data_IF_899788468679
#
_entry.id   IF_899788468679
#
_cell.length_a   1.000
_cell.length_b   1.000
_cell.length_c   1.000
_cell.angle_alpha   90.00
_cell.angle_beta   90.00
_cell.angle_gamma   90.00
#
_symmetry.space_group_name_H-M   'P 1'
#
loop_
_entity.id
_entity.type
_entity.pdbx_description
1 polymer ?
#
# COMPACT_ATOMS: atom_id res chain seq x y z
N UNK A 1 -4.02 -34.44 23.74
CA UNK A 1 -2.99 -33.52 22.77
C UNK A 1 -2.10 -34.53 22.06
N UNK A 2 -2.62 -34.45 20.29
CA UNK A 2 -1.83 -35.24 19.75
C UNK A 2 -0.04 -35.43 19.48
N UNK A 3 0.56 -36.40 19.45
CA UNK A 3 1.88 -36.72 19.68
C UNK A 3 2.81 -35.37 18.23
N UNK A 4 2.25 -35.41 17.28
CA UNK A 4 1.91 -34.95 15.99
C UNK A 4 1.89 -33.30 16.70
N UNK A 5 0.53 -32.81 17.48
CA UNK A 5 0.78 -31.62 17.71
C UNK A 5 1.19 -30.56 18.90
N UNK A 6 2.18 -32.00 19.63
CA UNK A 6 3.24 -31.43 20.49
C UNK A 6 4.92 -31.52 20.02
N UNK A 7 4.89 -31.90 18.43
CA UNK A 7 6.24 -31.91 17.49
C UNK A 7 5.86 -30.50 16.96
N UNK A 8 4.97 -30.11 16.76
CA UNK A 8 4.32 -28.65 16.17
C UNK A 8 4.60 -27.86 16.98
N UNK A 9 4.41 -28.04 18.10
CA UNK A 9 4.30 -26.89 19.48
C UNK A 9 5.69 -26.77 19.58
N UNK A 10 6.38 -27.58 19.96
CA UNK A 10 8.31 -27.44 20.00
C UNK A 10 9.01 -26.94 18.75
N UNK A 11 8.39 -27.07 17.64
CA UNK A 11 9.00 -26.57 16.05
C UNK A 11 9.19 -25.06 16.63
N UNK A 12 7.64 -24.54 17.03
CA UNK A 12 7.00 -23.17 17.13
C UNK A 12 8.02 -22.15 17.64
N UNK A 13 8.47 -23.09 19.27
CA UNK A 13 9.03 -22.39 20.17
C UNK A 13 10.50 -22.71 19.57
N UNK A 14 11.11 -23.11 19.64
CA UNK A 14 12.29 -23.26 18.45
C UNK A 14 12.63 -22.21 17.66
N UNK A 15 11.57 -21.90 16.97
CA UNK A 15 11.67 -20.70 15.49
C UNK A 15 11.49 -19.27 16.25
N UNK A 16 10.75 -19.62 17.53
CA UNK A 16 10.52 -17.91 18.44
C UNK A 16 11.83 -17.59 19.16
N UNK A 17 12.47 -18.85 19.69
CA UNK A 17 13.95 -18.39 20.54
C UNK A 17 15.07 -17.85 19.10
N UNK A 18 14.54 -18.65 17.74
CA UNK A 18 15.82 -18.45 17.21
C UNK A 18 15.33 -16.81 16.47
N UNK A 19 13.81 -15.76 16.73
CA UNK A 19 13.96 -14.96 16.07
C UNK A 19 13.96 -13.61 17.15
N UNK A 20 14.58 -14.58 18.49
CA UNK A 20 14.86 -13.40 19.32
C UNK A 20 15.89 -12.67 19.32
N UNK A 21 16.36 -11.57 19.21
CA UNK A 21 17.96 -10.66 19.25
C UNK A 21 18.51 -12.14 20.51
N UNK A 22 19.83 -12.30 20.50
CA UNK A 22 20.67 -12.79 21.36
C UNK A 22 21.55 -11.69 21.87
N UNK A 23 21.85 -11.25 22.67
CA UNK A 23 23.05 -10.63 23.36
C UNK A 23 24.03 -11.27 24.07
N UNK A 24 23.75 -12.54 24.24
CA UNK A 24 25.13 -13.63 24.46
C UNK A 24 24.84 -14.93 23.96
N UNK A 25 25.67 -15.84 23.96
CA UNK A 25 25.50 -17.18 23.24
C UNK A 25 24.88 -18.43 24.24
N UNK A 26 24.09 -17.98 25.14
CA UNK A 26 23.30 -18.76 26.25
C UNK A 26 21.46 -18.67 26.05
N UNK A 27 21.11 -19.51 25.90
CA UNK A 27 19.66 -19.03 25.86
C UNK A 27 19.34 -19.26 27.44
N UNK A 28 19.21 -18.36 28.11
CA UNK A 28 18.16 -17.85 29.12
C UNK A 28 16.48 -18.46 29.51
N UNK A 29 16.62 -19.24 30.98
CA UNK A 29 14.94 -19.29 31.14
C UNK A 29 13.64 -18.07 30.25
N UNK A 30 14.10 -16.82 30.88
CA UNK A 30 13.51 -15.63 30.65
C UNK A 30 12.83 -15.54 28.92
N UNK A 31 14.07 -15.93 28.33
CA UNK A 31 13.99 -16.18 26.66
C UNK A 31 12.91 -17.24 26.05
N UNK A 32 13.38 -18.51 26.53
CA UNK A 32 12.36 -19.59 26.15
C UNK A 32 10.80 -19.01 27.13
N UNK A 33 10.80 -18.63 28.47
CA UNK A 33 9.44 -18.19 28.68
C UNK A 33 8.81 -16.82 27.90
N UNK A 34 9.39 -15.94 27.44
CA UNK A 34 9.05 -15.16 26.49
C UNK A 34 8.29 -15.80 24.83
N UNK A 35 9.52 -17.09 24.45
CA UNK A 35 9.33 -17.71 23.20
C UNK A 35 7.68 -18.06 23.59
N UNK A 36 8.00 -18.88 24.61
CA UNK A 36 6.66 -19.87 24.87
C UNK A 36 5.05 -18.60 24.90
N UNK A 37 5.36 -17.85 25.89
CA UNK A 37 3.95 -16.74 26.11
C UNK A 37 3.76 -16.26 23.74
N UNK A 38 5.23 -16.03 23.79
CA UNK A 38 4.05 -15.69 21.99
C UNK A 38 3.93 -17.23 21.23
N UNK A 39 4.22 -18.37 21.35
CA UNK A 39 3.48 -19.03 20.82
C UNK A 39 1.99 -19.47 21.39
N UNK A 40 1.84 -18.91 23.04
CA UNK A 40 0.85 -19.56 23.24
C UNK A 40 -0.17 -18.65 23.55
N UNK A 41 0.05 -17.07 22.80
CA UNK A 41 -0.72 -16.30 22.23
C UNK A 41 -1.54 -17.08 20.55
N UNK A 42 -2.67 -17.53 20.76
CA UNK A 42 -3.35 -17.91 20.00
C UNK A 42 -2.68 -17.02 18.07
N UNK A 43 -1.85 -16.69 17.45
CA UNK A 43 -1.40 -16.39 16.57
C UNK A 43 -2.82 -15.49 15.77
N UNK A 44 -3.52 -15.20 16.19
CA UNK A 44 -4.54 -14.82 15.26
C UNK A 44 -4.23 -14.79 13.69
N UNK A 45 -4.36 -16.30 12.98
CA UNK A 45 -4.41 -16.67 11.55
C UNK A 45 -5.37 -15.83 10.83
N UNK A 46 -6.16 -14.93 11.61
CA UNK A 46 -6.96 -14.83 10.50
C UNK A 46 -7.02 -13.47 10.08
N UNK A 47 -6.09 -12.47 10.91
CA UNK A 47 -5.86 -11.21 10.88
C UNK A 47 -4.33 -10.37 10.79
N UNK A 48 -3.59 -10.22 10.17
CA UNK A 48 -2.21 -9.76 10.48
C UNK A 48 -2.67 -8.01 9.73
N UNK A 49 -1.34 -7.43 10.58
CA UNK A 49 -1.19 -6.23 10.30
C UNK A 49 0.26 -6.20 9.94
N UNK A 50 0.78 -5.73 8.78
CA UNK A 50 2.77 -5.11 8.75
C UNK A 50 2.62 -4.65 9.22
N UNK A 51 3.68 -4.45 9.75
CA UNK A 51 4.34 -3.54 10.20
C UNK A 51 5.56 -3.61 8.78
N UNK A 52 5.44 -2.52 7.66
CA UNK A 52 6.47 -2.24 6.96
C UNK A 52 7.94 -1.95 8.23
N UNK A 53 8.71 -2.97 8.34
CA UNK A 53 9.67 -2.76 8.93
C UNK A 53 11.12 -2.45 8.11
N UNK A 54 11.80 -1.03 8.73
CA UNK A 54 12.88 -0.26 8.04
C UNK A 54 14.08 -1.35 8.64
N UNK A 55 14.07 -2.36 9.20
CA UNK A 55 15.11 -3.40 9.29
C UNK A 55 15.17 -4.39 7.95
N UNK A 56 16.69 -4.30 7.16
CA UNK A 56 17.06 -4.71 6.32
C UNK A 56 16.57 -6.66 6.71
N UNK A 57 15.44 -7.20 6.17
CA UNK A 57 15.02 -8.64 6.46
C UNK A 57 15.73 -9.09 5.49
N UNK A 58 16.93 -9.47 5.15
CA UNK A 58 17.45 -10.75 4.15
C UNK A 58 17.09 -11.47 3.66
N UNK A 59 15.87 -11.93 4.31
CA UNK A 59 15.23 -13.04 3.69
C UNK A 59 14.08 -13.17 2.76
N UNK A 60 13.22 -11.36 2.80
CA UNK A 60 12.52 -11.65 2.08
C UNK A 60 12.42 -10.53 0.80
N UNK A 61 13.82 -10.62 0.23
CA UNK A 61 13.55 -10.36 -1.27
C UNK A 61 13.19 -11.63 -2.07
N UNK A 62 11.54 -11.73 -2.29
CA UNK A 62 11.38 -12.45 -2.88
C UNK A 62 10.90 -11.73 -4.26
N UNK A 63 11.98 -12.14 -5.20
CA UNK A 63 12.43 -11.72 -6.34
C UNK A 63 11.02 -11.33 -7.74
N UNK A 64 11.55 -10.21 -7.81
CA UNK A 64 11.55 -10.35 -9.57
C UNK A 64 13.01 -10.95 -10.24
N UNK A 65 13.18 -11.19 -11.54
CA UNK A 65 14.14 -12.13 -12.42
C UNK A 65 15.09 -11.08 -12.21
N UNK A 66 16.64 -11.08 -11.59
CA UNK A 66 17.47 -10.28 -12.32
C UNK A 66 17.81 -9.56 -10.86
N UNK A 67 17.48 -9.64 -9.64
CA UNK A 67 17.87 -8.67 -8.63
C UNK A 67 18.93 -9.11 -7.22
N UNK A 68 19.69 -10.25 -7.34
CA UNK A 68 20.10 -11.08 -6.67
C UNK A 68 21.19 -9.87 -5.99
N UNK A 69 21.66 -9.32 -6.75
CA UNK A 69 22.93 -8.44 -6.15
C UNK A 69 22.75 -6.99 -5.57
N UNK A 70 21.52 -6.93 -5.29
CA UNK A 70 21.41 -5.49 -4.51
C UNK A 70 22.22 -5.20 -2.77
N UNK A 71 22.44 -4.03 -2.87
CA UNK A 71 22.44 -4.35 -1.39
C UNK A 71 21.02 -3.63 -0.40
N UNK A 72 21.37 -3.87 0.71
CA UNK A 72 19.86 -4.17 1.51
C UNK A 72 19.77 -2.81 1.50
N UNK A 73 18.22 -2.51 1.71
CA UNK A 73 17.59 -1.00 1.74
C UNK A 73 18.07 0.04 3.03
N UNK A 74 18.60 0.81 2.53
CA UNK A 74 18.88 1.75 3.84
C UNK A 74 17.84 3.05 4.16
N UNK A 75 17.48 4.22 4.97
CA UNK A 75 17.35 4.93 4.59
C UNK A 75 17.66 6.02 3.71
N UNK A 76 19.25 6.07 4.34
CA UNK A 76 20.27 6.75 2.95
C UNK A 76 20.73 5.70 2.06
N UNK A 77 20.09 5.75 1.36
CA UNK A 77 20.49 5.30 0.08
C UNK A 77 21.02 5.81 -0.99
N UNK A 78 22.52 5.13 -1.37
CA UNK A 78 23.29 5.63 -2.65
C UNK A 78 22.36 6.50 -3.78
N UNK A 79 23.36 7.12 -4.73
CA UNK A 79 22.60 7.53 -5.49
C UNK A 79 22.06 6.92 -7.26
N UNK A 80 23.00 5.72 -6.74
CA UNK A 80 22.10 4.33 -7.60
C UNK A 80 20.48 3.71 -7.30
N UNK A 81 20.29 3.79 -5.39
CA UNK A 81 19.26 3.46 -5.21
C UNK A 81 18.29 4.75 -5.66
N UNK A 82 17.98 5.65 -6.26
CA UNK A 82 17.43 6.83 -6.84
C UNK A 82 17.32 6.06 -8.29
N UNK A 83 18.10 5.76 -8.52
CA UNK A 83 17.73 5.65 -10.01
C UNK A 83 17.13 4.20 -10.63
N UNK A 84 17.59 3.09 -9.81
CA UNK A 84 16.86 1.86 -9.86
C UNK A 84 15.47 2.21 -9.05
N UNK A 85 14.71 3.03 -8.03
CA UNK A 85 13.18 3.69 -7.89
C UNK A 85 12.90 3.69 -9.10
N UNK A 86 12.88 4.29 -9.95
CA UNK A 86 12.56 4.77 -11.28
C UNK A 86 12.47 3.88 -12.46
N UNK A 87 13.46 3.15 -12.62
CA UNK A 87 13.48 1.75 -13.38
C UNK A 87 12.91 0.24 -13.06
N UNK A 88 12.68 0.09 -11.64
CA UNK A 88 11.39 -0.60 -11.28
C UNK A 88 10.44 -0.63 -11.18
N UNK A 89 10.13 0.77 -11.00
CA UNK A 89 8.44 1.15 -11.64
C UNK A 89 8.33 1.08 -13.06
N UNK A 90 9.24 1.47 -14.13
CA UNK A 90 9.26 1.52 -15.38
C UNK A 90 8.78 -0.05 -15.72
N UNK A 91 10.07 -1.30 -15.37
CA UNK A 91 9.96 -2.71 -15.13
C UNK A 91 8.67 -3.50 -15.39
N UNK A 92 8.66 -3.17 -14.11
CA UNK A 92 7.01 -3.33 -13.69
C UNK A 92 5.82 -3.50 -14.54
N UNK A 93 5.41 -2.35 -14.86
CA UNK A 93 4.85 -1.59 -15.88
C UNK A 93 5.01 -2.34 -17.01
N UNK A 94 5.91 -2.45 -17.63
CA UNK A 94 6.52 -2.71 -18.78
C UNK A 94 6.36 -4.37 -19.24
N UNK A 95 6.28 -5.13 -17.67
CA UNK A 95 6.36 -6.42 -17.85
C UNK A 95 4.71 -6.99 -18.12
N UNK A 96 4.06 -6.19 -17.51
CA UNK A 96 2.42 -6.22 -16.94
C UNK A 96 1.84 -5.63 -18.29
N UNK A 97 2.39 -4.73 -18.95
CA UNK A 97 1.95 -4.19 -20.33
C UNK A 97 1.93 -5.33 -21.25
N UNK A 98 3.23 -6.18 -21.54
CA UNK A 98 3.81 -7.41 -22.62
C UNK A 98 3.21 -8.43 -22.24
N UNK A 99 1.77 -8.67 -21.13
CA UNK A 99 1.53 -9.82 -21.33
C UNK A 99 -0.13 -9.59 -21.23
N UNK A 100 -0.21 -8.31 -21.57
CA UNK A 100 -1.55 -7.72 -21.71
C UNK A 100 -2.21 -8.56 -23.79
N UNK A 101 -3.26 -8.98 -23.69
CA UNK A 101 -3.58 -9.58 -24.61
C UNK A 101 -3.12 -8.74 -26.17
N UNK A 102 -3.14 -7.54 -26.14
CA UNK A 102 -3.39 -6.58 -26.95
C UNK A 102 -1.36 -5.98 -27.60
N UNK A 103 -0.42 -6.71 -26.67
CA UNK A 103 1.17 -6.40 -26.92
C UNK A 103 1.75 -7.44 -27.11
N UNK A 104 0.79 -8.72 -26.41
CA UNK A 104 1.30 -9.90 -26.19
C UNK A 104 1.92 -10.04 -27.87
N UNK A 105 2.64 -10.62 -28.31
CA UNK A 105 3.31 -11.83 -30.00
C UNK A 105 2.05 -12.88 -30.37
N UNK A 106 1.07 -12.79 -31.40
CA UNK A 106 1.35 -14.04 -31.94
C UNK A 106 1.67 -15.42 -31.60
N UNK A 107 1.32 -16.33 -31.41
CA UNK A 107 1.98 -17.55 -31.01
C UNK A 107 2.30 -17.94 -32.56
N UNK A 108 3.42 -18.71 -32.93
CA UNK A 108 3.86 -19.06 -34.16
C UNK A 108 3.09 -20.19 -34.21
N UNK A 109 1.80 -20.18 -35.62
CA UNK A 109 0.91 -21.68 -36.19
C UNK A 109 -0.31 -20.79 -35.61
N UNK A 110 -0.53 -19.67 -35.06
CA UNK A 110 -2.44 -19.22 -35.24
C UNK A 110 -2.62 -18.95 -36.42
N UNK A 111 -3.85 -18.57 -36.81
CA UNK A 111 -4.01 -17.97 -37.96
C UNK A 111 -4.23 -16.74 -37.03
N UNK A 112 -3.66 -15.83 -37.94
CA UNK A 112 -4.11 -14.61 -37.29
C UNK A 112 -5.66 -13.95 -38.02
N UNK A 113 -6.52 -13.62 -36.75
CA UNK A 113 -7.81 -13.29 -37.15
C UNK A 113 -7.29 -11.66 -37.43
N UNK A 114 -7.64 -11.57 -38.46
CA UNK A 114 -7.43 -10.10 -38.75
C UNK A 114 -7.69 -8.71 -38.26
N UNK A 115 -8.97 -8.93 -37.65
CA UNK A 115 -10.12 -7.56 -36.78
C UNK A 115 -9.39 -7.36 -35.64
N UNK A 116 -8.60 -7.81 -34.93
CA UNK A 116 -7.75 -7.41 -33.68
C UNK A 116 -5.91 -7.15 -33.57
N UNK A 117 -5.99 -5.78 -34.32
CA UNK A 117 -4.59 -4.87 -34.91
C UNK A 117 -3.81 -5.09 -33.13
N UNK A 118 -2.41 -5.88 -33.43
CA UNK A 118 -1.81 -5.92 -31.97
C UNK A 118 -0.72 -4.60 -31.88
N UNK A 119 -0.64 -3.66 -31.11
CA UNK A 119 0.54 -2.95 -30.37
C UNK A 119 2.12 -3.56 -30.33
N UNK A 120 2.49 -3.14 -31.20
CA UNK A 120 3.92 -3.10 -30.91
C UNK A 120 4.55 -2.03 -29.96
N UNK A 121 5.30 -2.13 -28.82
CA UNK A 121 6.08 -1.18 -28.37
C UNK A 121 7.63 -1.27 -28.60
N UNK A 122 7.56 0.22 -29.33
CA UNK A 122 9.48 0.78 -29.66
C UNK A 122 10.08 1.39 -28.39
N UNK A 123 11.56 1.08 -28.54
CA UNK A 123 12.24 1.61 -27.30
C UNK A 123 12.99 3.16 -27.76
N UNK A 124 12.97 4.03 -26.85
CA UNK A 124 13.72 5.72 -26.99
C UNK A 124 14.55 5.03 -28.01
N UNK A 125 15.32 4.43 -27.71
CA UNK A 125 16.51 4.20 -28.33
C UNK A 125 16.33 3.90 -29.93
N UNK A 126 15.16 3.18 -30.31
CA UNK A 126 15.15 2.47 -31.59
C UNK A 126 14.29 4.06 -32.22
N UNK A 127 13.76 4.93 -31.69
CA UNK A 127 13.15 5.97 -32.33
C UNK A 127 14.63 6.90 -32.48
N UNK A 128 15.41 6.85 -31.23
CA UNK A 128 16.67 7.83 -31.62
C UNK A 128 18.00 7.31 -32.77
N UNK A 129 17.86 6.22 -32.88
CA UNK A 129 19.12 5.54 -33.67
C UNK A 129 18.12 5.60 -35.01
N UNK A 130 16.90 6.20 -35.59
CA UNK A 130 16.38 6.39 -36.74
C UNK A 130 16.75 7.90 -36.88
N UNK A 131 17.09 7.67 -38.70
CA UNK A 131 17.53 8.89 -39.24
C UNK A 131 16.02 9.58 -40.10
N UNK A 132 15.01 8.61 -40.43
CA UNK A 132 13.85 8.62 -41.25
C UNK A 132 12.50 8.79 -40.20
N UNK A 133 11.51 9.11 -40.84
CA UNK A 133 10.10 9.87 -40.34
C UNK A 133 10.03 8.27 -40.08
N UNK A 134 9.23 8.46 -38.63
CA UNK A 134 8.57 6.64 -38.10
C UNK A 134 7.11 6.96 -37.86
N UNK A 135 5.96 6.72 -39.05
CA UNK A 135 4.94 6.69 -39.09
C UNK A 135 4.19 6.42 -37.77
N UNK A 136 3.24 5.63 -37.70
CA UNK A 136 2.76 4.96 -36.48
C UNK A 136 3.38 4.38 -35.34
N UNK A 137 3.81 4.74 -34.60
CA UNK A 137 4.90 4.57 -33.15
C UNK A 137 4.12 4.76 -31.80
N UNK A 138 4.61 3.37 -31.01
CA UNK A 138 3.84 3.48 -29.65
C UNK A 138 5.31 3.03 -28.55
N UNK A 139 5.39 4.11 -27.65
CA UNK A 139 6.47 3.53 -26.40
C UNK A 139 5.72 4.13 -25.32
N UNK A 140 6.23 3.08 -24.56
CA UNK A 140 6.13 2.95 -23.63
C UNK A 140 7.43 3.88 -22.28
N UNK A 141 6.60 4.74 -21.86
CA UNK A 141 7.75 5.85 -21.28
C UNK A 141 7.22 6.71 -19.97
N UNK A 142 8.22 7.24 -19.54
CA UNK A 142 7.97 7.97 -17.74
C UNK A 142 7.76 9.42 -18.66
N UNK A 143 6.96 10.36 -18.19
CA UNK A 143 6.80 11.77 -18.66
C UNK A 143 7.49 12.71 -17.71
N UNK A 144 8.61 13.31 -18.25
CA UNK A 144 9.08 14.58 -17.55
C UNK A 144 9.32 15.59 -17.79
N UNK A 145 9.16 16.50 -17.25
CA UNK A 145 9.03 17.93 -18.05
C UNK A 145 10.90 18.44 -17.25
N UNK A 146 11.91 18.66 -18.07
CA UNK A 146 12.84 19.35 -18.19
C UNK A 146 13.12 21.05 -17.85
N UNK A 147 12.07 21.22 -18.72
CA UNK A 147 12.47 22.82 -19.03
C UNK A 147 10.49 23.47 -18.91
N UNK A 148 10.91 24.35 -18.21
CA UNK A 148 9.50 25.41 -18.05
C UNK A 148 9.13 25.22 -19.33
N UNK A 149 7.64 25.12 -19.56
CA UNK A 149 6.91 25.44 -20.49
C UNK A 149 5.67 25.88 -20.19
N UNK A 150 4.81 26.76 -20.67
CA UNK A 150 3.94 27.66 -19.99
C UNK A 150 2.56 26.62 -19.60
N UNK A 151 2.69 25.49 -19.55
CA UNK A 151 1.44 24.93 -19.11
C UNK A 151 2.07 23.52 -18.04
N UNK A 152 1.38 23.57 -17.02
CA UNK A 152 1.72 22.59 -15.92
C UNK A 152 1.53 21.02 -16.55
N UNK A 153 2.36 19.90 -16.49
CA UNK A 153 2.28 18.75 -17.43
C UNK A 153 2.70 17.95 -15.81
N UNK A 154 2.04 16.61 -15.82
CA UNK A 154 1.72 15.85 -14.83
C UNK A 154 3.28 14.84 -14.85
N UNK A 155 4.18 15.05 -13.84
CA UNK A 155 5.15 14.73 -14.12
C UNK A 155 5.50 13.23 -13.72
N UNK A 156 6.04 12.43 -13.98
CA UNK A 156 6.32 11.08 -13.54
C UNK A 156 5.66 9.53 -13.50
N UNK A 157 4.49 10.44 -14.58
CA UNK A 157 3.69 9.23 -14.47
C UNK A 157 4.12 7.89 -15.92
N UNK A 158 4.09 7.18 -16.08
CA UNK A 158 4.49 5.74 -16.96
C UNK A 158 3.26 5.45 -17.92
N UNK A 159 2.78 6.39 -19.72
CA UNK A 159 2.05 6.04 -20.21
C UNK A 159 2.32 5.65 -21.59
N UNK A 160 1.94 4.99 -21.94
CA UNK A 160 2.05 4.61 -23.78
C UNK A 160 1.49 5.83 -24.22
N UNK A 161 2.18 6.35 -25.63
CA UNK A 161 2.16 7.23 -26.31
C UNK A 161 2.37 6.71 -27.68
N UNK A 162 1.24 6.95 -28.52
CA UNK A 162 1.05 6.79 -29.69
C UNK A 162 1.24 8.00 -30.32
N UNK A 163 1.96 7.87 -31.68
CA UNK A 163 2.47 9.34 -32.23
C UNK A 163 3.26 8.70 -33.29
N UNK A 164 4.16 9.62 -34.30
CA UNK A 164 5.03 9.18 -35.01
C UNK A 164 6.10 10.50 -34.79
N UNK A 165 7.18 9.80 -34.99
CA UNK A 165 8.55 10.42 -34.96
C UNK A 165 9.53 11.12 -36.49
N UNK A 166 10.15 12.33 -36.05
CA UNK A 166 10.69 12.77 -37.05
C UNK A 166 11.48 13.77 -36.58
N UNK A 167 12.83 14.03 -36.69
CA UNK A 167 13.98 15.29 -37.02
C UNK A 167 14.01 15.32 -35.29
N UNK A 168 14.03 13.99 -34.73
CA UNK A 168 14.41 14.21 -33.07
C UNK A 168 13.20 14.32 -31.93
N UNK A 169 12.56 14.39 -32.85
CA UNK A 169 11.17 14.78 -32.04
C UNK A 169 9.94 14.11 -32.17
N UNK A 170 9.29 13.47 -31.09
CA UNK A 170 8.49 12.51 -31.02
C UNK A 170 6.79 13.58 -30.54
N UNK A 171 6.02 13.08 -31.62
CA UNK A 171 4.84 14.22 -31.70
C UNK A 171 3.71 13.02 -31.62
N UNK A 172 2.93 13.29 -29.83
CA UNK A 172 2.29 12.13 -29.35
C UNK A 172 1.20 12.76 -30.00
N UNK A 173 -0.05 11.73 -30.53
CA UNK A 173 -1.06 11.75 -30.54
C UNK A 173 -2.63 11.84 -29.92
N UNK A 174 -1.88 10.45 -29.36
CA UNK A 174 -2.74 10.28 -27.62
C UNK A 174 -1.91 9.40 -26.77
N UNK A 175 -2.07 9.84 -25.40
CA UNK A 175 -1.70 9.12 -24.51
C UNK A 175 -2.78 8.13 -23.78
N UNK A 176 -2.19 6.97 -22.94
CA UNK A 176 -2.84 5.97 -22.23
C UNK A 176 -2.10 5.26 -21.67
N UNK A 177 -2.75 4.92 -20.69
CA UNK A 177 -2.38 4.35 -19.24
C UNK A 177 -2.12 2.64 -19.28
N UNK A 178 -0.88 2.36 -19.13
CA UNK A 178 -0.77 0.38 -19.54
C UNK A 178 -1.96 0.04 -18.60
N UNK A 179 -2.03 -1.21 -18.71
CA UNK A 179 -3.59 -1.91 -18.66
C UNK A 179 -3.38 -2.41 -17.38
N UNK A 180 -4.52 -2.28 -16.45
CA UNK A 180 -4.53 -2.55 -14.60
C UNK A 180 -4.05 -4.41 -15.70
N UNK A 181 -3.21 -5.01 -14.34
CA UNK A 181 -3.70 -6.47 -14.55
C UNK A 181 -4.17 -6.78 -13.16
N UNK A 182 -5.13 -7.63 -13.59
CA UNK A 182 -5.97 -8.28 -12.68
C UNK A 182 -5.25 -8.98 -11.55
N UNK A 183 -5.46 -8.95 -10.20
CA UNK A 183 -4.78 -10.10 -9.05
C UNK A 183 -4.76 -11.73 -9.69
N UNK A 184 -5.52 -11.81 -10.13
CA UNK A 184 -5.95 -13.47 -10.57
C UNK A 184 -4.79 -13.77 -11.69
N UNK A 185 -4.75 -12.67 -13.16
CA UNK A 185 -3.64 -12.81 -13.92
C UNK A 185 -2.12 -13.18 -13.21
N UNK A 186 -2.23 -11.94 -12.61
CA UNK A 186 -0.76 -11.57 -12.05
C UNK A 186 -0.41 -12.81 -11.16
N UNK A 187 -1.30 -13.59 -10.59
CA UNK A 187 -1.40 -15.20 -9.82
C UNK A 187 -1.09 -16.75 -10.86
N UNK A 188 -1.46 -16.28 -11.57
CA UNK A 188 -1.67 -17.64 -12.91
C UNK A 188 0.01 -17.37 -13.74
N UNK A 189 0.42 -16.14 -13.89
CA UNK A 189 1.82 -16.25 -13.91
C UNK A 189 3.01 -16.36 -13.13
N UNK A 190 2.62 -15.91 -11.87
CA UNK A 190 3.54 -16.28 -11.04
C UNK A 190 3.44 -17.30 -9.97
N UNK A 191 2.20 -17.77 -9.72
CA UNK A 191 2.03 -18.98 -8.70
C UNK A 191 1.65 -18.57 -7.60
N UNK A 192 2.08 -18.71 -6.69
CA UNK A 192 1.73 -18.53 -5.19
C UNK A 192 2.49 -17.84 -4.08
N UNK A 193 3.40 -16.96 -4.79
CA UNK A 193 4.49 -16.45 -4.48
C UNK A 193 3.27 -15.13 -2.78
N UNK A 194 3.80 -15.17 -2.06
CA UNK A 194 3.58 -14.10 -1.51
C UNK A 194 3.76 -12.55 -1.26
N UNK A 195 3.64 -11.91 -2.20
CA UNK A 195 4.22 -10.62 -2.62
C UNK A 195 3.26 -9.92 -1.48
N UNK A 196 2.57 -9.69 -1.01
CA UNK A 196 1.97 -9.06 -0.12
C UNK A 196 2.66 -8.99 1.46
N UNK A 197 3.18 -9.85 2.08
CA UNK A 197 3.79 -9.79 3.32
C UNK A 197 2.82 -10.92 4.19
N UNK A 198 3.33 -10.68 5.15
CA UNK A 198 2.74 -11.09 6.87
C UNK A 198 2.96 -12.49 6.97
N UNK A 199 2.91 -13.71 7.61
CA UNK A 199 3.90 -14.76 8.00
C UNK A 199 3.82 -16.05 7.13
N UNK A 200 2.71 -15.99 6.72
CA UNK A 200 2.60 -17.00 5.70
C UNK A 200 3.68 -16.69 4.66
N UNK A 201 4.03 -18.04 4.67
CA UNK A 201 5.20 -18.76 2.90
C UNK A 201 4.63 -18.30 1.70
N UNK A 202 3.42 -18.49 1.45
CA UNK A 202 2.56 -18.44 0.00
C UNK A 202 1.43 -17.66 0.58
N UNK A 203 1.08 -17.37 -0.61
CA UNK A 203 0.13 -16.83 -0.67
C UNK A 203 -1.47 -16.78 -0.13
N UNK A 204 -2.06 -15.78 0.85
CA UNK A 204 -3.48 -15.85 1.62
C UNK A 204 -4.57 -16.85 0.51
N UNK A 205 -4.15 -16.00 -0.57
CA UNK A 205 -5.61 -16.50 -1.55
C UNK A 205 -5.64 -17.69 -1.77
N UNK A 206 -4.66 -18.12 -1.78
CA UNK A 206 -4.31 -19.81 -2.60
C UNK A 206 -5.20 -20.89 -1.07
N UNK A 207 -5.36 -20.01 -0.07
CA UNK A 207 -5.65 -20.65 1.11
C UNK A 207 -7.16 -20.94 1.08
N UNK A 208 -7.56 -22.71 1.01
CA UNK A 208 -8.76 -22.74 1.38
C UNK A 208 -9.43 -23.29 2.81
N UNK A 209 -8.60 -23.29 3.97
CA UNK A 209 -8.58 -22.82 5.25
C UNK A 209 -9.17 -21.71 5.72
N UNK A 210 -8.25 -20.76 4.76
CA UNK A 210 -8.49 -19.23 5.36
C UNK A 210 -10.00 -18.77 4.40
N UNK A 211 -10.01 -19.28 3.47
CA UNK A 211 -11.09 -19.20 2.49
C UNK A 211 -12.29 -19.40 3.08
N UNK A 212 -12.91 -20.62 3.88
CA UNK A 212 -13.87 -21.11 4.52
C UNK A 212 -13.33 -20.40 5.92
N UNK A 213 -12.79 -19.99 6.69
CA UNK A 213 -13.03 -19.13 8.06
C UNK A 213 -13.64 -17.79 7.47
N UNK A 214 -13.25 -17.21 6.10
CA UNK A 214 -13.78 -16.20 5.69
C UNK A 214 -15.30 -15.98 5.41
N UNK A 215 -15.47 -16.97 4.86
CA UNK A 215 -16.98 -17.15 4.60
C UNK A 215 -18.08 -17.48 5.78
N UNK A 216 -17.65 -18.03 6.57
CA UNK A 216 -18.05 -18.80 8.39
C UNK A 216 -18.27 -17.56 9.17
N UNK A 217 -17.50 -15.93 8.90
CA UNK A 217 -17.54 -15.17 9.70
C UNK A 217 -18.08 -13.94 8.53
N UNK A 218 -19.78 -14.32 8.75
CA UNK A 218 -20.57 -12.99 8.45
C UNK A 218 -20.60 -11.94 8.99
N UNK A 219 -20.22 -11.78 10.26
CA UNK A 219 -19.94 -10.95 11.71
C UNK A 219 -18.70 -9.96 11.11
N UNK A 220 -18.12 -10.13 10.48
CA UNK A 220 -16.81 -9.68 10.32
C UNK A 220 -16.91 -8.33 9.60
N UNK A 221 -16.09 -7.24 10.36
CA UNK A 221 -17.02 -5.59 10.45
C UNK A 221 -15.19 -5.03 10.37
N UNK A 222 -14.95 -4.02 9.65
CA UNK A 222 -13.88 -2.95 9.63
C UNK A 222 -14.87 -1.67 9.26
N UNK A 223 -14.00 -0.58 10.56
CA UNK A 223 -14.30 0.80 10.30
C UNK A 223 -13.02 1.43 10.01
N UNK A 224 -13.04 2.68 9.00
CA UNK A 224 -12.26 3.24 8.94
C UNK A 224 -12.37 4.67 9.22
N UNK A 225 -11.51 5.49 9.69
CA UNK A 225 -12.09 6.87 10.10
C UNK A 225 -9.95 7.63 9.69
N UNK A 226 -10.25 8.85 9.02
CA UNK A 226 -9.72 9.56 8.76
C UNK A 226 -9.58 11.20 9.78
N UNK A 227 -8.25 11.62 9.98
CA UNK A 227 -8.08 12.83 10.70
C UNK A 227 -8.96 12.89 11.77
N UNK A 228 -8.62 11.96 12.79
CA UNK A 228 -8.84 11.40 14.18
C UNK A 228 -8.13 12.66 14.79
N UNK A 229 -8.95 13.42 14.63
CA UNK A 229 -7.69 15.22 15.65
C UNK A 229 -8.44 15.17 16.87
N UNK A 230 -7.76 14.23 17.90
CA UNK A 230 -7.91 13.60 19.41
C UNK A 230 -8.38 14.66 20.55
N UNK A 231 -7.42 16.33 19.55
CA UNK A 231 -7.50 16.91 20.86
C UNK A 231 -9.09 18.22 20.13
N UNK A 232 -9.54 17.54 20.09
CA UNK A 232 -11.28 18.34 19.59
C UNK A 232 -12.07 17.64 20.75
N UNK A 233 -12.82 18.36 21.46
CA UNK A 233 -13.55 17.55 22.04
C UNK A 233 -15.25 17.18 21.17
N UNK A 234 -15.75 17.92 19.92
CA UNK A 234 -16.53 16.78 19.43
C UNK A 234 -15.81 15.98 18.66
N UNK A 235 -15.06 15.79 18.32
CA UNK A 235 -14.36 14.08 17.65
C UNK A 235 -14.31 13.40 18.90
N UNK A 236 -14.21 13.54 20.04
CA UNK A 236 -13.87 12.83 21.29
C UNK A 236 -15.72 12.50 21.36
N UNK A 237 -16.74 13.02 21.34
CA UNK A 237 -18.16 13.40 21.42
C UNK A 237 -18.22 12.23 20.23
N UNK A 238 -18.01 12.44 19.62
CA UNK A 238 -18.52 11.36 17.87
C UNK A 238 -17.88 9.81 18.24
N UNK A 239 -16.88 10.00 18.71
CA UNK A 239 -16.29 8.43 18.55
C UNK A 239 -17.29 8.02 20.08
N UNK A 240 -17.44 8.48 21.17
CA UNK A 240 -18.37 7.85 21.85
C UNK A 240 -19.65 7.45 21.54
N UNK A 241 -20.15 8.49 20.59
CA UNK A 241 -21.67 7.97 20.13
C UNK A 241 -21.58 6.67 19.07
N UNK A 242 -20.29 7.22 18.35
CA UNK A 242 -19.97 5.81 17.53
C UNK A 242 -19.94 4.34 17.96
N UNK A 243 -18.72 4.61 19.21
CA UNK A 243 -18.85 2.87 20.06
C UNK A 243 -19.87 2.78 20.80
N UNK A 244 -20.47 3.46 21.29
CA UNK A 244 -21.95 3.05 21.98
C UNK A 244 -23.22 2.71 20.85
N UNK A 245 -22.89 3.19 19.61
CA UNK A 245 -24.11 2.14 18.21
C UNK A 245 -23.13 0.80 17.80
N UNK A 246 -21.95 0.86 18.39
CA UNK A 246 -20.78 -0.65 17.79
C UNK A 246 -20.94 -1.58 18.99
N UNK A 247 -21.83 -1.31 20.59
CA UNK A 247 -21.61 -1.80 21.68
C UNK A 247 -22.75 -2.98 21.22
N UNK A 248 -23.76 -3.53 20.42
CA UNK A 248 -24.41 -4.81 20.30
C UNK A 248 -23.54 -5.58 19.80
N UNK A 249 -22.98 -5.03 18.79
CA UNK A 249 -21.93 -5.49 17.76
C UNK A 249 -20.97 -5.04 17.27
N UNK A 250 -19.87 -5.47 18.13
CA UNK A 250 -18.47 -4.74 17.73
C UNK A 250 -17.42 -5.28 17.08
N UNK A 251 -17.53 -3.68 15.66
CA UNK A 251 -16.40 -4.41 14.88
C UNK A 251 -15.14 -5.21 15.14
N UNK A 252 -14.63 -6.02 13.82
CA UNK A 252 -13.69 -7.07 14.48
C UNK A 252 -11.99 -5.62 14.44
N UNK A 253 -12.47 -4.93 13.31
CA UNK A 253 -11.11 -3.98 13.73
C UNK A 253 -11.61 -2.17 13.34
N UNK A 254 -10.92 -1.55 14.09
CA UNK A 254 -11.33 0.23 13.90
C UNK A 254 -9.60 0.29 13.18
N UNK A 255 -9.81 1.64 12.30
CA UNK A 255 -8.73 2.07 11.63
C UNK A 255 -8.42 3.25 11.73
N UNK A 256 -7.78 3.56 12.36
CA UNK A 256 -8.06 5.32 12.87
C UNK A 256 -6.22 6.08 12.10
N UNK A 257 -6.84 6.11 11.03
CA UNK A 257 -6.11 6.87 9.90
C UNK A 257 -5.64 8.54 10.76
N UNK A 258 -4.52 8.89 10.81
CA UNK A 258 -3.96 10.24 10.75
C UNK A 258 -4.20 11.19 10.31
N UNK A 259 -4.70 12.63 10.41
CA UNK A 259 -3.47 12.91 11.16
C UNK A 259 -4.09 12.96 12.87
N UNK A 260 -3.74 12.73 14.12
CA UNK A 260 -4.23 12.63 15.27
C UNK A 260 -4.32 14.08 16.22
N UNK A 261 -3.91 15.44 15.44
CA UNK A 261 -4.15 16.72 16.00
C UNK A 261 -4.51 17.72 15.43
N UNK A 262 -5.54 18.54 15.24
CA UNK A 262 -5.83 19.45 14.75
C UNK A 262 -4.85 20.74 14.38
N UNK A 263 -4.01 20.68 15.48
CA UNK A 263 -2.91 21.42 15.43
C UNK A 263 -1.39 20.97 15.29
N UNK A 264 -0.82 20.73 14.31
CA UNK A 264 0.39 19.87 13.93
C UNK A 264 1.32 20.50 14.54
N UNK A 265 1.62 21.65 14.46
CA UNK A 265 2.56 22.66 15.01
C UNK A 265 2.63 22.94 16.47
N UNK A 266 3.77 23.36 17.04
CA UNK A 266 4.19 23.72 18.59
C UNK A 266 5.35 23.00 18.92
N UNK A 267 5.92 23.16 20.08
CA UNK A 267 6.76 22.72 20.78
C UNK A 267 6.48 21.63 21.74
N UNK A 268 5.05 21.71 22.01
CA UNK A 268 4.81 20.76 22.70
C UNK A 268 4.21 19.77 22.26
N UNK A 269 3.80 19.85 20.78
CA UNK A 269 2.66 18.82 19.96
C UNK A 269 2.82 17.01 20.39
N UNK A 270 4.32 16.72 20.94
CA UNK A 270 4.52 15.48 21.17
C UNK A 270 3.83 15.21 22.51
N UNK A 271 3.93 16.26 23.39
CA UNK A 271 2.99 16.47 25.07
C UNK A 271 1.34 17.32 25.00
N UNK A 272 0.81 17.63 24.12
CA UNK A 272 -0.66 17.84 23.60
C UNK A 272 -0.89 16.41 23.24
N UNK A 273 -0.33 15.43 21.90
CA UNK A 273 -0.63 14.50 22.13
C UNK A 273 -0.82 13.20 22.74
N UNK A 274 0.38 13.42 23.90
CA UNK A 274 0.21 12.07 24.82
C UNK A 274 -1.06 12.29 25.84
N UNK A 275 -1.32 14.05 25.98
CA UNK A 275 -2.61 13.94 26.68
C UNK A 275 -3.87 14.07 26.53
N UNK A 276 -3.98 13.50 25.10
CA UNK A 276 -5.21 13.52 23.93
C UNK A 276 -5.65 11.79 24.08
N UNK A 277 -4.54 11.36 24.65
CA UNK A 277 -4.52 9.47 24.46
C UNK A 277 -5.39 9.39 25.87
N UNK A 278 -5.94 10.15 26.55
CA UNK A 278 -6.81 9.83 27.29
C UNK A 278 -8.06 9.65 27.36
N UNK A 279 -8.39 8.77 26.49
CA UNK A 279 -10.17 8.42 26.02
C UNK A 279 -10.04 7.38 27.22
N UNK A 280 -11.28 7.23 27.42
CA UNK A 280 -11.33 6.59 28.87
C UNK A 280 -11.85 4.87 28.28
N UNK A 281 -10.90 3.76 29.06
CA UNK A 281 -10.43 2.44 28.31
C UNK A 281 -12.07 1.74 28.68
N UNK A 282 -13.04 2.10 29.22
CA UNK A 282 -14.42 1.97 29.13
C UNK A 282 -15.21 2.32 27.46
N UNK A 283 -14.54 2.50 26.77
CA UNK A 283 -15.02 3.37 25.27
C UNK A 283 -14.77 2.07 24.38
N UNK A 284 -13.93 1.29 24.97
CA UNK A 284 -12.65 0.15 23.83
C UNK A 284 -13.57 -0.91 24.17
N UNK A 285 -13.92 -2.00 22.96
CA UNK A 285 -14.37 -3.06 23.11
C UNK A 285 -13.58 -4.30 23.09
N UNK A 286 -13.52 -5.15 24.83
CA UNK A 286 -12.47 -6.12 24.68
C UNK A 286 -12.63 -7.19 23.23
N UNK A 287 -13.73 -7.09 22.55
CA UNK A 287 -13.02 -7.87 20.91
C UNK A 287 -12.63 -7.36 20.19
N UNK A 288 -12.67 -6.18 19.94
CA UNK A 288 -12.12 -5.21 18.71
C UNK A 288 -10.53 -4.92 18.92
N UNK A 289 -10.39 -4.72 17.63
CA UNK A 289 -8.69 -4.26 17.35
C UNK A 289 -8.68 -3.06 17.09
N UNK A 290 -7.47 -2.34 17.43
CA UNK A 290 -7.38 -0.73 17.05
C UNK A 290 -6.01 -0.59 16.52
N UNK A 291 -6.03 -0.22 15.09
CA UNK A 291 -5.02 0.18 14.26
C UNK A 291 -4.58 1.51 13.98
N UNK A 292 -3.95 1.94 14.17
CA UNK A 292 -3.45 3.14 14.24
C UNK A 292 -2.17 3.69 12.93
N UNK A 293 -2.74 4.47 11.86
CA UNK A 293 -1.78 4.55 11.11
C UNK A 293 -1.53 6.07 11.01
N UNK A 294 -0.19 6.33 11.00
CA UNK A 294 -0.02 8.08 11.13
C UNK A 294 -0.02 8.89 9.51
N UNK A 295 -0.69 9.71 10.15
CA UNK A 295 -0.89 10.88 9.04
C UNK A 295 0.84 11.72 8.87
N UNK A 296 0.65 12.40 7.68
CA UNK A 296 2.24 13.17 7.25
C UNK A 296 2.39 14.62 8.25
N UNK A 297 1.29 14.82 9.32
CA UNK A 297 1.74 16.18 10.10
C UNK A 297 1.95 15.81 11.43
N UNK A 298 1.67 14.31 12.07
CA UNK A 298 1.91 13.42 13.25
C UNK A 298 2.80 13.50 13.87
N UNK A 299 3.68 13.49 14.43
CA UNK A 299 4.69 13.30 15.07
C UNK A 299 6.03 12.41 14.27
N UNK A 300 6.86 12.53 13.86
CA UNK A 300 8.30 12.02 12.96
C UNK A 300 8.44 12.63 11.88
N UNK A 301 9.35 12.00 10.82
CA UNK A 301 9.20 11.72 9.50
C UNK A 301 8.66 12.45 8.95
N UNK A 302 7.48 13.19 9.09
CA UNK A 302 6.22 13.24 8.27
C UNK A 302 5.84 12.94 6.75
N UNK A 303 7.16 14.24 6.44
CA UNK A 303 6.93 14.38 4.99
C UNK A 303 7.56 13.36 3.58
N UNK A 304 8.37 12.30 4.14
CA UNK A 304 8.59 11.13 3.62
C UNK A 304 8.28 9.62 4.00
N UNK A 305 8.04 9.31 2.78
CA UNK A 305 7.88 7.64 2.44
C UNK A 305 8.36 6.24 2.40
N UNK A 306 8.37 5.16 3.05
CA UNK A 306 7.12 5.08 3.92
C UNK A 306 7.56 5.39 5.24
N UNK A 307 6.44 6.25 6.21
CA UNK A 307 6.36 6.68 7.39
C UNK A 307 6.92 5.72 8.54
N UNK A 308 7.51 5.61 9.49
CA UNK A 308 7.41 4.61 10.49
C UNK A 308 6.16 5.41 11.76
N UNK A 309 6.12 4.14 12.30
CA UNK A 309 4.79 4.22 13.00
C UNK A 309 4.97 5.53 14.23
N UNK A 310 3.95 6.04 15.24
CA UNK A 310 4.35 6.57 16.04
C UNK A 310 5.21 6.23 17.13
N UNK A 311 6.28 7.09 17.77
CA UNK A 311 6.97 6.31 18.99
C UNK A 311 6.38 5.88 19.92
N UNK A 312 7.34 4.74 20.78
CA UNK A 312 6.82 4.34 22.16
C UNK A 312 6.47 5.04 22.82
N UNK A 313 7.29 6.30 23.25
CA UNK A 313 7.34 6.87 24.49
C UNK A 313 5.67 7.95 24.12
N UNK A 314 5.22 7.85 23.18
CA UNK A 314 3.96 8.57 22.89
C UNK A 314 2.70 7.82 23.04
N UNK A 315 3.02 6.17 22.25
CA UNK A 315 1.86 5.68 22.27
C UNK A 315 1.89 4.30 23.94
N UNK A 316 2.76 4.75 24.67
CA UNK A 316 2.92 3.00 25.98
C UNK A 316 1.82 3.13 26.60
N UNK A 317 1.32 4.05 27.26
CA UNK A 317 0.58 4.46 27.92
C UNK A 317 -1.21 4.15 27.32
N UNK A 318 -1.39 4.11 26.35
CA UNK A 318 -2.24 3.80 25.33
C UNK A 318 -2.33 2.40 25.29
N UNK A 319 -1.47 1.99 25.10
CA UNK A 319 -1.39 0.15 24.31
C UNK A 319 -1.57 -0.51 25.98
N UNK A 320 -0.66 -0.31 27.14
CA UNK A 320 -1.33 -0.58 28.21
C UNK A 320 -2.61 -0.68 28.85
N UNK A 321 -3.20 0.64 28.58
CA UNK A 321 -4.90 1.11 28.25
C UNK A 321 -5.36 -0.34 27.58
N UNK A 322 -4.95 -0.40 26.40
CA UNK A 322 -5.74 -0.48 25.42
C UNK A 322 -5.19 -1.75 24.77
N UNK A 323 -5.22 -3.22 25.11
CA UNK A 323 -3.69 -3.90 24.61
C UNK A 323 -3.93 -4.50 23.17
N UNK A 324 -4.93 -4.67 22.57
CA UNK A 324 -5.43 -5.02 21.15
C UNK A 324 -5.27 -4.01 20.33
N UNK A 325 -4.02 -2.77 21.02
CA UNK A 325 -3.78 -1.47 19.97
C UNK A 325 -2.66 -1.95 19.24
N UNK A 326 -2.81 -1.45 18.06
CA UNK A 326 -1.18 -1.41 17.06
C UNK A 326 -1.00 -0.17 16.48
N UNK A 327 0.11 0.13 16.36
CA UNK A 327 0.41 1.65 15.73
C UNK A 327 1.55 0.86 14.85
N UNK A 328 1.08 1.17 13.64
CA UNK A 328 1.67 0.88 12.25
C UNK A 328 2.48 2.07 11.42
N UNK A 329 3.01 1.35 10.34
CA UNK A 329 4.01 2.45 9.49
C UNK A 329 2.43 3.36 8.20
N UNK A 330 2.84 4.13 8.00
CA UNK A 330 2.15 4.50 6.52
C UNK A 330 2.86 4.93 5.13
N UNK A 331 2.14 4.17 4.36
CA UNK A 331 1.13 2.67 4.29
C UNK A 331 1.82 1.75 5.03
N UNK A 332 0.61 0.93 5.26
CA UNK A 332 0.53 -0.64 5.89
C UNK A 332 -0.27 -1.17 4.89
N UNK A 333 0.23 -2.39 5.51
CA UNK A 333 -0.75 -4.18 4.84
C UNK A 333 -1.67 -4.74 5.85
N UNK A 334 -2.95 -4.76 5.77
CA UNK A 334 -3.64 -5.59 6.74
C UNK A 334 -3.99 -6.66 5.56
N UNK A 335 -4.14 -7.81 6.36
CA UNK A 335 -4.20 -9.36 5.69
C UNK A 335 -5.33 -9.66 6.42
N UNK A 336 -6.47 -10.10 5.68
CA UNK A 336 -7.57 -10.73 6.52
C UNK A 336 -8.57 -11.83 5.85
N UNK A 337 -7.98 -13.10 6.30
CA UNK A 337 -8.15 -14.31 5.82
C UNK A 337 -7.87 -14.23 4.01
N UNK A 338 -8.19 -14.10 3.57
CA UNK A 338 -7.64 -14.41 1.80
C UNK A 338 -7.69 -13.01 1.33
N UNK A 339 -8.24 -11.87 2.30
CA UNK A 339 -7.99 -10.33 1.85
C UNK A 339 -6.90 -9.89 1.75
N UNK A 340 -6.38 -9.09 0.94
CA UNK A 340 -4.90 -8.36 0.91
C UNK A 340 -5.71 -6.64 0.66
N UNK A 341 -5.81 -5.47 1.85
CA UNK A 341 -6.14 -4.48 1.90
C UNK A 341 -4.69 -3.69 2.50
N UNK A 342 -4.65 -2.83 1.42
CA UNK A 342 -3.96 -1.32 1.92
C UNK A 342 -3.95 -0.44 2.54
N UNK A 343 -3.76 0.50 3.27
CA UNK A 343 -4.19 1.95 3.95
C UNK A 343 -3.10 2.89 3.65
N UNK A 344 -3.72 3.97 3.39
CA UNK A 344 -2.64 4.63 2.56
C UNK A 344 -3.25 6.17 3.17
N UNK A 345 -2.44 6.75 4.27
CA UNK A 345 -2.97 8.14 5.00
C UNK A 345 -2.12 9.11 3.80
N UNK A 346 -2.86 9.89 2.90
CA UNK A 346 -2.08 11.19 2.27
C UNK A 346 -3.20 12.06 1.61
N UNK A 347 -2.79 13.33 1.69
CA UNK A 347 -3.62 14.14 0.55
C UNK A 347 -3.27 14.12 -0.66
N UNK A 348 -3.50 12.94 -1.37
CA UNK A 348 -2.79 12.16 -2.60
C UNK A 348 -3.90 13.00 -3.72
N UNK A 349 -5.27 13.26 -3.65
CA UNK A 349 -6.09 13.73 -4.65
C UNK A 349 -5.58 15.29 -4.83
N UNK A 350 -5.38 16.03 -4.22
CA UNK A 350 -5.08 17.50 -4.32
C UNK A 350 -3.66 17.62 -4.80
N UNK A 351 -2.80 16.63 -4.70
CA UNK A 351 -1.18 16.77 -4.53
C UNK A 351 -1.13 16.24 -6.37
N UNK A 352 -2.31 15.21 -7.16
CA UNK A 352 -2.18 15.12 -7.95
C UNK A 352 -2.48 15.86 -9.17
N UNK A 353 -3.87 16.33 -8.72
CA UNK A 353 -4.31 17.67 -9.08
C UNK A 353 -3.61 18.58 -9.25
N UNK A 354 -2.77 19.60 -8.63
CA UNK A 354 -1.92 19.98 -8.81
C UNK A 354 -0.50 19.74 -9.78
N UNK A 355 -0.57 19.05 -9.94
CA UNK A 355 0.44 18.35 -10.93
C UNK A 355 -0.29 17.31 -11.97
N UNK A 356 -1.59 17.67 -12.62
CA UNK A 356 -1.85 17.26 -13.64
C UNK A 356 -1.40 17.84 -15.32
N UNK A 357 -1.32 16.38 -15.96
CA UNK A 357 -0.80 17.66 -17.55
C UNK A 357 -1.81 18.39 -18.05
N UNK A 358 -3.20 17.99 -17.96
CA UNK A 358 -4.12 18.15 -18.30
C UNK A 358 -5.47 18.12 -17.54
N UNK A 359 -6.63 18.72 -16.86
CA UNK A 359 -7.71 17.91 -16.37
C UNK A 359 -8.31 17.57 -16.95
N UNK A 360 -8.69 16.02 -16.32
CA UNK A 360 -9.23 15.17 -17.25
C UNK A 360 -10.60 15.93 -17.51
N UNK A 361 -11.16 14.79 -18.37
CA UNK A 361 -12.30 15.57 -18.97
C UNK A 361 -13.69 14.93 -18.06
N UNK A 362 -14.24 16.32 -18.21
CA UNK A 362 -15.80 16.14 -17.14
C UNK A 362 -16.86 14.82 -17.19
N UNK A 363 -16.68 14.27 -18.24
CA UNK A 363 -17.36 12.74 -18.21
C UNK A 363 -17.35 11.67 -17.37
N UNK A 364 -15.80 11.62 -16.39
CA UNK A 364 -15.68 11.09 -15.51
C UNK A 364 -15.49 12.06 -14.01
N UNK A 365 -16.07 11.18 -12.96
CA UNK A 365 -15.36 12.41 -11.73
C UNK A 365 -14.04 12.17 -11.38
N UNK A 366 -13.23 13.22 -10.37
CA UNK A 366 -12.21 12.98 -10.17
C UNK A 366 -11.94 11.78 -9.45
N UNK A 367 -12.44 11.24 -8.93
CA UNK A 367 -12.34 9.69 -7.67
C UNK A 367 -12.29 8.48 -8.80
N UNK A 368 -12.73 8.27 -9.92
CA UNK A 368 -12.54 7.41 -11.31
C UNK A 368 -11.33 7.77 -11.65
N UNK A 369 -11.07 8.63 -12.24
CA UNK A 369 -9.32 8.96 -12.55
C UNK A 369 -8.17 8.65 -11.78
N UNK A 370 -8.52 9.25 -10.50
CA UNK A 370 -7.86 8.95 -9.54
C UNK A 370 -7.33 7.51 -9.53
N UNK A 371 -8.68 6.77 -9.16
CA UNK A 371 -7.88 5.12 -8.68
C UNK A 371 -7.99 4.04 -10.00
N UNK A 372 -8.08 5.17 -11.20
CA UNK A 372 -7.13 4.67 -12.79
C UNK A 372 -5.76 4.87 -12.72
N UNK A 373 -5.68 6.28 -12.14
CA UNK A 373 -4.39 6.04 -12.57
C UNK A 373 -3.60 5.42 -11.68
N UNK A 374 -3.97 5.41 -10.09
CA UNK A 374 -3.47 4.57 -9.10
C UNK A 374 -2.91 2.97 -9.49
N UNK A 375 -3.96 2.23 -10.19
CA UNK A 375 -3.80 1.11 -10.33
C UNK A 375 -3.19 0.88 -11.42
N UNK A 376 -3.46 2.00 -12.54
CA UNK A 376 -2.76 1.99 -13.77
C UNK A 376 -0.93 2.25 -13.57
N UNK A 377 -0.87 2.69 -12.75
CA UNK A 377 0.68 3.00 -12.07
C UNK A 377 1.31 1.72 -11.40
N UNK A 378 0.55 1.03 -10.58
CA UNK A 378 1.09 0.26 -10.09
C UNK A 378 1.27 0.47 -8.51
N UNK A 379 1.15 1.67 -8.04
CA UNK A 379 2.49 2.28 -7.55
C UNK A 379 1.19 3.52 -6.60
N UNK A 380 1.63 4.17 -5.21
CA UNK A 380 0.59 4.75 -4.33
C UNK A 380 0.55 5.93 -4.41
N UNK A 381 1.83 6.69 -4.99
CA UNK A 381 2.84 7.73 -5.19
C UNK A 381 3.34 7.98 -6.81
N UNK A 382 2.65 7.99 -7.85
CA UNK A 382 3.10 7.62 -8.96
C UNK A 382 2.94 9.54 -9.19
N UNK A 383 3.89 9.73 -8.58
CA UNK A 383 4.53 11.66 -8.59
C UNK A 383 6.05 11.84 -8.49
N UNK A 384 6.65 13.17 -8.76
CA UNK A 384 7.75 13.31 -8.25
C UNK A 384 8.20 13.22 -6.95
N UNK A 385 9.94 12.61 -6.76
CA UNK A 385 10.08 12.71 -5.56
C UNK A 385 10.06 14.26 -5.11
N UNK A 386 10.30 15.56 -5.69
CA UNK A 386 9.66 16.60 -4.44
C UNK A 386 8.18 17.11 -4.77
N UNK A 387 7.83 16.47 -4.89
CA UNK A 387 6.08 16.31 -4.70
C UNK A 387 5.64 15.39 -3.50
N UNK A 388 6.34 14.36 -3.52
CA UNK A 388 5.97 13.27 -2.94
C UNK A 388 7.48 12.36 -2.62
N UNK A 389 8.14 12.92 -1.41
CA UNK A 389 9.51 12.44 -1.17
C UNK A 389 9.04 10.83 -0.91
N UNK A 390 10.10 9.98 -1.11
CA UNK A 390 10.43 8.69 -0.76
C UNK A 390 11.60 8.04 -0.41
N UNK A 391 11.75 7.11 0.62
CA UNK A 391 13.41 6.84 0.76
C UNK A 391 13.47 5.85 -0.24
N UNK A 392 14.39 5.80 -1.42
CA UNK A 392 14.89 5.49 -2.30
C UNK A 392 14.43 4.16 -2.53
N UNK A 393 15.36 3.09 -1.49
CA UNK A 393 15.77 2.32 -1.49
C UNK A 393 14.32 1.36 -0.59
N UNK A 394 13.78 1.79 -0.80
CA UNK A 394 12.13 1.59 0.38
C UNK A 394 10.77 1.52 -0.47
N UNK A 395 10.96 2.35 -2.19
CA UNK A 395 9.33 2.58 -2.93
C UNK A 395 9.36 1.29 -3.02
N UNK A 396 9.81 0.08 -3.06
CA UNK A 396 8.79 -0.83 -3.14
C UNK A 396 7.87 -1.24 -2.50
N UNK A 397 7.82 -0.72 -1.60
CA UNK A 397 6.32 -0.67 -0.31
C UNK A 397 5.08 -0.09 -0.78
N UNK A 398 5.61 1.08 -1.68
CA UNK A 398 4.39 1.97 -1.91
C UNK A 398 3.73 1.37 -2.95
N UNK A 399 4.12 0.22 -3.51
CA UNK A 399 3.55 -0.86 -5.04
C UNK A 399 2.30 -1.00 -4.64
N UNK A 400 1.38 -1.18 -5.26
CA UNK A 400 -0.09 -1.87 -5.26
C UNK A 400 0.06 -2.54 -6.32
N UNK A 401 1.20 -3.56 -6.44
CA UNK A 401 1.12 -4.44 -7.66
C UNK A 401 1.52 -6.08 -6.77
N UNK A 402 1.37 -7.56 -6.67
CA UNK A 402 -0.30 -7.98 -7.52
C UNK A 402 -1.10 -6.51 -7.01
N UNK A 403 -2.58 -6.40 -7.20
CA UNK A 403 -3.89 -5.79 -7.30
C UNK A 403 -4.27 -6.29 -6.04
N UNK A 404 -4.25 -5.34 -4.98
CA UNK A 404 -5.09 -5.87 -3.62
C UNK A 404 -6.83 -5.97 -4.22
N UNK A 405 -7.31 -6.23 -3.00
CA UNK A 405 -8.82 -6.29 -2.97
C UNK A 405 -9.35 -4.96 -2.49
N UNK A 406 -8.87 -4.72 -1.47
CA UNK A 406 -9.03 -2.88 -0.70
C UNK A 406 -8.12 -2.01 -0.94
N UNK A 407 -8.17 -0.92 -1.76
CA UNK A 407 -7.43 0.33 -1.26
C UNK A 407 -7.75 0.89 -0.40
N UNK A 408 -7.39 1.50 1.26
CA UNK A 408 -7.89 2.61 1.71
C UNK A 408 -7.09 4.14 1.51
N UNK A 409 -7.87 4.65 1.27
CA UNK A 409 -7.27 6.01 0.62
C UNK A 409 -7.01 7.39 1.79
N UNK A 410 -7.72 7.45 2.56
CA UNK A 410 -7.78 8.05 4.15
C UNK A 410 -7.49 9.78 3.66
N UNK A 411 -7.60 9.99 2.33
CA UNK A 411 -7.59 11.13 1.75
C UNK A 411 -8.62 12.53 2.36
N UNK A 412 -7.88 13.81 2.98
CA UNK A 412 -8.87 14.59 2.71
C UNK A 412 -9.41 15.03 1.94
N UNK A 413 -9.27 15.18 0.55
CA UNK A 413 -10.53 14.73 -0.48
C UNK A 413 -11.95 13.72 0.22
N UNK A 414 -13.34 14.80 -0.78
CA UNK A 414 -14.47 13.66 -0.08
C UNK A 414 -14.53 12.16 -0.23
N UNK A 415 -15.52 11.82 0.66
CA UNK A 415 -15.49 10.45 0.74
C UNK A 415 -16.04 9.83 -0.45
N UNK A 416 -15.54 8.95 -1.16
CA UNK A 416 -15.74 7.92 -2.12
C UNK A 416 -15.64 6.45 -2.16
N UNK A 417 -16.55 5.39 -3.08
CA UNK A 417 -16.10 4.39 -2.75
C UNK A 417 -16.28 3.82 -4.62
N UNK A 418 -15.25 2.94 -5.60
CA UNK A 418 -15.07 3.20 -7.07
C UNK A 418 -14.10 1.89 -6.82
N UNK A 419 -14.73 1.06 -7.36
CA UNK A 419 -14.32 -0.49 -7.72
C UNK A 419 -13.77 -1.13 -9.55
N UNK A 420 -12.55 -0.84 -9.25
CA UNK A 420 -11.88 -1.03 -10.60
C UNK A 420 -10.87 -2.43 -10.90
N UNK A 421 -11.20 -3.01 -11.86
CA UNK A 421 -10.52 -4.38 -11.91
C UNK A 421 -10.25 -5.22 -10.65
N UNK A 422 -11.29 -5.30 -9.71
CA UNK A 422 -11.64 -6.48 -8.98
C UNK A 422 -10.83 -5.92 -7.35
N UNK A 423 -10.40 -4.58 -7.55
CA UNK A 423 -10.13 -3.74 -6.15
C UNK A 423 -11.38 -2.56 -6.17
N UNK A 424 -11.26 -2.74 -4.92
CA UNK A 424 -12.29 -2.01 -4.59
C UNK A 424 -11.73 -0.35 -3.63
N UNK A 425 -11.52 0.39 -3.96
CA UNK A 425 -11.02 1.63 -3.67
C UNK A 425 -11.60 2.62 -3.38
N UNK A 426 -11.59 3.07 -1.44
CA UNK A 426 -12.16 3.86 -0.94
C UNK A 426 -11.75 4.82 -0.13
N UNK A 427 -12.28 6.14 0.23
CA UNK A 427 -11.99 7.45 0.86
C UNK A 427 -12.74 7.17 2.09
N UNK A 428 -12.65 7.29 3.50
CA UNK A 428 -13.86 7.33 4.37
C UNK A 428 -14.01 8.32 4.66
N UNK A 429 -15.30 8.53 5.38
CA UNK A 429 -15.30 10.08 5.43
C UNK A 429 -14.72 10.53 6.86
N UNK A 430 -14.33 12.18 6.71
CA UNK A 430 -13.46 12.48 7.98
C UNK A 430 -14.17 12.70 9.02
N UNK A 431 -13.69 12.21 10.43
CA UNK A 431 -14.30 12.51 11.37
C UNK A 431 -15.01 13.64 11.90
N UNK A 432 -14.33 14.10 11.26
CA UNK A 432 -15.00 15.69 11.84
C UNK A 432 -15.64 16.44 11.00
N UNK A 433 -16.61 15.09 9.33
CA UNK A 433 -17.59 15.71 8.93
C UNK A 433 -18.40 14.16 8.37
N UNK A 434 -19.43 14.02 9.47
CA UNK A 434 -20.76 13.24 9.18
C UNK A 434 -19.99 11.97 9.29
N UNK A 435 -21.06 10.57 9.81
CA UNK A 435 -20.31 9.32 9.83
C UNK A 435 -21.27 8.72 8.50
N UNK A 436 -20.76 7.91 7.69
CA UNK A 436 -21.24 6.90 6.76
C UNK A 436 -20.49 5.41 6.94
N UNK A 437 -21.83 4.72 7.16
CA UNK A 437 -21.57 3.25 7.28
C UNK A 437 -21.65 2.52 6.22
N UNK A 438 -20.74 1.79 5.59
CA UNK A 438 -20.41 0.86 4.35
C UNK A 438 -21.16 -0.51 5.14
N UNK A 439 -22.25 -0.83 4.77
CA UNK A 439 -22.55 -2.23 5.09
C UNK A 439 -21.99 -2.78 3.37
N UNK A 440 -21.69 -3.58 3.50
CA UNK A 440 -21.49 -4.58 2.25
C UNK A 440 -22.77 -5.01 1.59
#
# INVERSE_FOLDING_TARGET
TNEVELEDMIENIIDAVEKQSLSCNMIERSMVETAVLECSRSIDETMYVSLLYFKTNTTRRIFFLSMTDHSAPNLFGSARDKAELFRERYIILQQRTHRHELFTPSAIGTQTDESKSKFQLKTVETLLGNSAKMGEVIVLGMITQLKEVSSVVAELCLLYSTGWYEDEVFHVTAFGFPPIEPSAITRAYYGNINFFGGPSSTSVKSSAKLKQMEEENEDAMFVFLSDVWLDQAEVLENLRIMFSGYSAIPPTCFFFCGNFSSTPYGKNQIQSLKGTWNLSPSCFFNKSRFVFVPGSEDPGPGSILPRPPLTENITEEFRQQVPFSVFTTNPCRVQYCTQEIIIFREDLVNKMCRNCVRFPNSSLDIPNHFVKTILSQGHLTPLPLNVSPVYWAYDYTLRTYPLPDLIVFADKYDPFTVTNTDCLCINPVRSCLYFSILKQ
#
